data_IF_987829751273
#
_entry.id   IF_987829751273
#
_cell.length_a   1.000
_cell.length_b   1.000
_cell.length_c   1.000
_cell.angle_alpha   90.00
_cell.angle_beta   90.00
_cell.angle_gamma   90.00
#
_symmetry.space_group_name_H-M   'P 1'
#
loop_
_entity.id
_entity.type
_entity.pdbx_description
1 polymer ?
#
# COMPACT_ATOMS: atom_id res chain seq x y z
N UNK A 1 -10.70 -8.34 6.89
CA UNK A 1 -9.49 -7.92 5.44
C UNK A 1 -9.12 -6.41 5.99
N UNK A 2 -10.35 -5.13 5.44
CA UNK A 2 -9.82 -4.26 5.78
C UNK A 2 -9.15 -3.19 6.74
N UNK A 3 -9.92 -3.83 7.55
CA UNK A 3 -9.06 -3.81 9.23
C UNK A 3 -7.99 -4.13 9.17
N UNK A 4 -7.63 -5.62 9.18
CA UNK A 4 -5.70 -5.90 8.79
C UNK A 4 -5.45 -5.13 8.17
N UNK A 5 -6.06 -4.69 6.67
CA UNK A 5 -5.03 -3.80 6.12
C UNK A 5 -4.55 -2.61 6.61
N UNK A 6 -5.35 -2.06 7.13
CA UNK A 6 -5.51 -0.60 7.68
C UNK A 6 -3.98 -0.86 8.55
N UNK A 7 -3.98 -1.51 9.83
CA UNK A 7 -3.41 -2.07 10.19
C UNK A 7 -2.40 -2.46 9.88
N UNK A 8 -1.92 -3.06 8.80
CA UNK A 8 -0.29 -3.48 7.91
C UNK A 8 0.00 -2.23 7.09
N UNK A 9 -0.72 -1.35 6.78
CA UNK A 9 -0.29 -0.41 6.25
C UNK A 9 0.42 0.84 7.29
N UNK A 10 -0.18 0.91 8.40
CA UNK A 10 0.51 1.91 9.43
C UNK A 10 1.70 1.29 9.62
N UNK A 11 2.04 -0.32 9.83
CA UNK A 11 3.24 -1.04 10.44
C UNK A 11 4.01 -0.63 9.10
N UNK A 12 3.46 -0.68 7.96
CA UNK A 12 4.40 -0.89 6.77
C UNK A 12 5.04 0.78 6.59
N UNK A 13 4.62 1.69 7.29
CA UNK A 13 5.13 2.84 7.88
C UNK A 13 6.39 2.73 8.48
N UNK A 14 6.32 2.19 9.77
CA UNK A 14 7.14 2.26 10.70
C UNK A 14 8.40 1.07 10.19
N UNK A 15 7.99 0.18 9.46
CA UNK A 15 9.28 -0.93 9.23
C UNK A 15 9.97 -0.13 7.97
N UNK A 16 9.25 0.60 6.99
CA UNK A 16 10.25 1.88 6.08
C UNK A 16 10.99 2.55 6.56
N UNK A 17 10.05 3.46 7.58
CA UNK A 17 11.17 4.05 8.61
C UNK A 17 12.70 3.77 9.53
N UNK A 18 12.25 2.40 9.80
CA UNK A 18 13.37 1.45 10.66
C UNK A 18 14.49 0.94 9.53
N UNK A 19 14.24 0.17 7.99
CA UNK A 19 14.89 0.04 6.64
C UNK A 19 15.86 0.98 6.28
N UNK A 20 15.26 2.54 5.60
CA UNK A 20 15.67 3.06 4.55
C UNK A 20 15.75 4.32 5.38
N UNK A 21 14.18 4.79 5.96
CA UNK A 21 13.88 6.58 6.03
C UNK A 21 13.47 7.45 5.16
N UNK A 22 12.69 8.26 6.23
CA UNK A 22 12.15 8.86 4.68
C UNK A 22 12.55 10.81 4.20
N UNK A 23 14.18 10.81 5.25
CA UNK A 23 15.00 11.48 4.63
C UNK A 23 15.83 10.84 3.01
N UNK A 24 15.97 11.80 2.21
CA UNK A 24 16.29 11.35 0.96
C UNK A 24 17.75 11.05 1.45
N UNK A 25 18.08 11.51 2.58
CA UNK A 25 19.95 11.30 2.63
C UNK A 25 20.02 10.20 3.61
N UNK A 26 19.09 10.33 4.34
CA UNK A 26 19.00 8.45 5.16
C UNK A 26 18.74 7.55 4.13
N UNK A 27 18.39 7.88 3.25
CA UNK A 27 17.79 6.53 2.52
C UNK A 27 19.22 6.57 1.34
N UNK A 28 19.67 7.18 0.94
CA UNK A 28 21.19 7.43 0.24
C UNK A 28 22.32 6.81 0.87
N UNK A 29 22.48 7.29 2.25
CA UNK A 29 23.46 6.57 3.43
C UNK A 29 22.97 5.16 3.75
N UNK A 30 21.78 4.22 3.34
CA UNK A 30 21.67 2.88 3.58
C UNK A 30 21.84 2.55 2.22
N UNK A 31 21.19 2.95 1.20
CA UNK A 31 21.70 2.44 0.07
C UNK A 31 23.20 2.39 -0.51
N UNK A 32 24.19 3.09 -0.24
CA UNK A 32 25.38 3.45 -0.61
C UNK A 32 26.33 3.12 0.84
N UNK A 33 26.04 2.82 1.95
CA UNK A 33 26.09 2.53 3.36
C UNK A 33 27.03 4.27 3.68
N UNK A 34 27.34 4.10 4.77
CA UNK A 34 28.11 5.61 5.93
C UNK A 34 28.88 4.83 6.49
N UNK A 35 30.25 4.94 6.79
CA UNK A 35 30.89 4.55 7.81
C UNK A 35 30.74 5.13 9.02
N UNK A 36 30.50 6.55 9.08
CA UNK A 36 30.26 7.31 10.57
C UNK A 36 29.14 6.89 11.25
N UNK A 37 27.99 6.13 10.32
CA UNK A 37 26.55 5.67 10.94
C UNK A 37 26.94 4.21 10.93
N UNK A 38 28.12 3.43 10.79
CA UNK A 38 28.90 1.93 10.20
C UNK A 38 27.60 1.01 9.81
N UNK A 39 26.78 1.77 8.53
CA UNK A 39 25.94 1.42 7.72
C UNK A 39 26.71 0.49 6.10
N UNK A 40 26.65 -0.92 6.21
CA UNK A 40 26.95 -1.06 5.17
C UNK A 40 26.24 -1.10 3.93
N UNK A 41 26.59 -0.94 2.57
CA UNK A 41 26.35 -0.48 1.34
C UNK A 41 25.06 -1.55 1.35
N UNK A 42 24.30 -1.45 0.80
CA UNK A 42 23.31 -2.61 0.17
C UNK A 42 23.61 -2.99 -1.21
N UNK A 43 23.90 -3.90 -0.99
CA UNK A 43 24.24 -4.97 -2.10
C UNK A 43 22.74 -5.13 -2.93
N UNK A 44 23.36 -5.66 -4.60
CA UNK A 44 22.06 -6.18 -5.24
C UNK A 44 21.29 -7.00 -4.75
N UNK A 45 21.77 -8.32 -4.56
CA UNK A 45 20.85 -9.54 -3.75
C UNK A 45 19.79 -9.14 -2.87
N UNK A 46 20.53 -8.07 -1.95
CA UNK A 46 19.06 -7.53 -0.68
C UNK A 46 18.19 -6.90 -1.58
N UNK A 47 18.86 -5.66 -2.36
CA UNK A 47 17.80 -4.93 -2.51
C UNK A 47 16.87 -5.76 -3.80
N UNK A 48 16.86 -6.76 -4.79
CA UNK A 48 15.95 -7.28 -5.43
C UNK A 48 15.48 -8.52 -4.27
N UNK A 49 15.59 -8.64 -3.24
CA UNK A 49 14.94 -9.60 -2.24
C UNK A 49 13.64 -9.20 -2.18
N UNK A 50 14.50 -7.56 -1.20
CA UNK A 50 13.50 -6.54 -0.63
C UNK A 50 12.09 -6.37 -1.60
N UNK A 51 12.48 -5.89 -2.89
CA UNK A 51 11.87 -6.23 -4.31
C UNK A 51 10.64 -6.86 -4.14
N UNK A 52 11.69 -8.32 -4.54
CA UNK A 52 10.41 -9.23 -4.83
C UNK A 52 9.51 -9.32 -3.97
N UNK A 53 9.86 -8.99 -2.63
CA UNK A 53 8.72 -9.69 -1.25
C UNK A 53 7.56 -8.51 -1.15
N UNK A 54 7.66 -6.98 -2.00
CA UNK A 54 7.17 -6.11 -1.91
C UNK A 54 6.26 -6.30 -3.32
N UNK A 55 7.13 -6.36 -4.72
CA UNK A 55 6.47 -6.71 -5.16
C UNK A 55 5.16 -7.96 -5.28
N UNK A 56 5.58 -8.32 -4.18
CA UNK A 56 4.44 -9.26 -3.81
C UNK A 56 3.16 -9.18 -2.73
N UNK A 57 3.65 -8.62 -2.28
CA UNK A 57 2.69 -8.41 -0.93
C UNK A 57 1.99 -7.41 -1.23
N UNK A 58 2.52 -6.36 -1.62
CA UNK A 58 1.40 -4.90 -2.44
C UNK A 58 0.86 -5.07 -3.12
N UNK A 59 1.04 -6.18 -4.50
CA UNK A 59 -0.32 -6.06 -5.50
C UNK A 59 -0.99 -6.74 -4.86
N UNK A 60 -1.16 -7.80 -3.93
CA UNK A 60 -1.78 -9.12 -3.45
C UNK A 60 -2.71 -8.25 -2.53
N UNK A 61 -2.04 -6.99 -1.68
CA UNK A 61 -2.77 -6.40 -0.96
C UNK A 61 -4.06 -5.05 -1.40
N UNK A 62 -3.92 -4.52 -2.71
CA UNK A 62 -4.00 -4.09 -3.64
C UNK A 62 -5.32 -4.79 -4.27
N UNK A 63 -4.94 -5.61 -4.81
CA UNK A 63 -6.06 -6.78 -5.61
C UNK A 63 -7.28 -7.07 -4.51
N UNK A 64 -6.40 -7.63 -3.61
CA UNK A 64 -7.82 -8.06 -2.44
C UNK A 64 -8.54 -6.87 -2.05
N UNK A 65 -7.92 -5.65 -1.95
CA UNK A 65 -8.72 -4.51 -1.21
C UNK A 65 -9.57 -4.06 -2.20
N UNK A 66 -9.03 -4.03 -3.76
CA UNK A 66 -10.10 -3.71 -4.77
C UNK A 66 -11.10 -4.38 -5.27
N UNK A 67 -10.83 -5.77 -4.91
CA UNK A 67 -12.09 -7.22 -4.94
C UNK A 67 -13.26 -6.52 -4.28
N UNK A 68 -12.74 -6.18 -2.59
CA UNK A 68 -13.98 -5.00 -1.57
C UNK A 68 -14.52 -3.81 -2.52
N UNK A 69 -13.35 -3.14 -2.83
CA UNK A 69 -13.68 -1.70 -3.43
C UNK A 69 -14.72 -1.15 -4.46
N UNK A 70 -14.54 -2.32 -5.49
CA UNK A 70 -15.37 -2.51 -6.93
C UNK A 70 -16.82 -2.39 -6.44
N UNK A 71 -17.44 -2.59 -5.00
CA UNK A 71 -18.92 -3.00 -4.79
C UNK A 71 -19.15 -1.42 -4.36
N UNK A 72 -18.76 -0.40 -4.47
CA UNK A 72 -18.66 0.80 -3.87
C UNK A 72 -19.55 1.64 -5.43
N UNK A 73 -20.49 2.33 -4.92
CA UNK A 73 -21.06 2.66 -5.91
C UNK A 73 -20.38 4.63 -6.36
N UNK A 74 -19.29 4.32 -7.15
CA UNK A 74 -18.30 5.00 -7.72
C UNK A 74 -18.56 4.76 -9.03
N UNK A 75 -18.25 5.97 -9.91
CA UNK A 75 -18.14 6.35 -11.63
C UNK A 75 -17.30 5.29 -11.99
N UNK A 76 -16.75 4.56 -12.90
CA UNK A 76 -15.88 4.16 -13.62
C UNK A 76 -14.91 4.26 -13.94
N UNK A 77 -14.24 5.95 -14.36
CA UNK A 77 -13.47 6.83 -14.22
C UNK A 77 -12.50 6.84 -13.08
N UNK A 78 -13.60 6.95 -12.05
CA UNK A 78 -12.85 7.43 -10.09
C UNK A 78 -12.44 5.79 -9.87
N UNK A 79 -12.98 4.61 -10.13
CA UNK A 79 -12.95 3.78 -9.78
C UNK A 79 -11.53 3.04 -10.50
N UNK A 80 -10.88 3.09 -11.71
CA UNK A 80 -9.76 3.11 -12.56
C UNK A 80 -9.22 4.28 -11.86
N UNK A 81 -8.88 5.27 -11.91
CA UNK A 81 -8.14 6.02 -10.84
C UNK A 81 -7.65 5.05 -9.31
N UNK A 82 -8.33 4.57 -8.63
CA UNK A 82 -8.18 4.14 -7.45
C UNK A 82 -7.12 3.25 -7.47
N UNK A 83 -7.47 2.17 -8.64
CA UNK A 83 -6.36 1.12 -8.94
C UNK A 83 -5.36 1.08 -9.74
N UNK A 84 -5.77 1.95 -10.60
CA UNK A 84 -4.05 2.53 -11.53
C UNK A 84 -3.17 3.07 -10.75
N UNK A 85 -3.66 4.21 -9.79
CA UNK A 85 -2.62 5.01 -8.66
C UNK A 85 -1.80 4.21 -7.95
N UNK A 86 -2.64 3.37 -6.90
CA UNK A 86 -1.79 2.79 -5.89
C UNK A 86 -0.67 1.67 -6.74
N UNK A 87 -1.74 1.03 -7.83
CA UNK A 87 -0.30 -0.07 -8.59
C UNK A 87 0.68 0.69 -9.48
N UNK A 88 0.73 1.65 -10.36
CA UNK A 88 2.03 2.52 -10.29
C UNK A 88 3.09 2.85 -9.59
N UNK A 89 2.40 3.40 -8.30
CA UNK A 89 3.24 3.44 -7.42
C UNK A 89 3.84 2.50 -6.68
N UNK A 90 3.56 1.43 -6.53
CA UNK A 90 4.17 0.05 -6.23
C UNK A 90 5.04 -0.12 -7.13
N UNK A 91 5.27 -0.09 -8.60
CA UNK A 91 6.30 0.03 -9.56
C UNK A 91 7.38 1.40 -9.33
N UNK A 92 7.26 1.99 -9.26
CA UNK A 92 8.17 3.58 -9.16
C UNK A 92 8.31 3.78 -7.84
N UNK A 93 7.79 2.93 -6.72
CA UNK A 93 8.96 2.56 -5.81
C UNK A 93 9.82 1.56 -5.78
N UNK A 94 9.59 0.33 -5.67
CA UNK A 94 10.64 -0.19 -6.52
C UNK A 94 11.92 0.42 -7.13
N UNK A 95 11.35 0.69 -8.68
CA UNK A 95 12.04 1.56 -9.25
C UNK A 95 12.81 2.77 -9.21
N UNK A 96 12.78 3.59 -8.24
CA UNK A 96 12.92 4.46 -7.30
C UNK A 96 14.09 4.00 -6.57
N UNK A 97 14.02 3.41 -5.94
CA UNK A 97 14.97 2.05 -5.13
C UNK A 97 16.53 2.36 -6.11
N UNK A 98 15.98 1.32 -7.30
CA UNK A 98 17.04 0.71 -8.10
C UNK A 98 17.38 1.87 -8.76
N UNK A 99 16.79 3.02 -9.57
CA UNK A 99 17.26 4.29 -9.91
C UNK A 99 18.78 5.44 -8.69
N UNK A 100 18.36 5.07 -7.52
CA UNK A 100 18.76 6.04 -6.64
C UNK A 100 20.10 5.02 -6.51
N UNK A 101 20.19 3.96 -6.36
CA UNK A 101 21.71 2.80 -6.12
C UNK A 101 22.44 3.06 -7.58
N UNK A 102 21.48 2.99 -8.99
CA UNK A 102 22.60 2.64 -10.25
C UNK A 102 22.38 3.60 -11.07
N UNK A 103 21.64 4.40 -11.24
CA UNK A 103 21.51 5.64 -12.04
C UNK A 103 22.15 7.03 -11.68
N UNK A 104 20.66 7.33 -10.64
CA UNK A 104 21.07 8.68 -10.24
C UNK A 104 20.44 8.98 -8.63
N UNK A 105 21.22 10.08 -7.67
CA UNK A 105 20.64 10.27 -6.63
C UNK A 105 19.56 10.85 -6.43
N UNK A 106 18.96 11.40 -7.61
CA UNK A 106 17.76 11.88 -7.41
C UNK A 106 16.17 11.29 -7.38
N UNK A 107 16.87 10.03 -7.74
CA UNK A 107 15.34 8.65 -7.99
C UNK A 107 15.54 8.25 -6.55
N UNK A 108 15.69 8.79 -5.31
CA UNK A 108 15.36 8.82 -3.85
C UNK A 108 13.51 9.61 -4.25
N UNK A 109 14.07 10.80 -4.47
CA UNK A 109 12.19 11.74 -4.57
C UNK A 109 11.40 10.13 -5.20
N UNK A 110 11.43 9.42 -6.38
CA UNK A 110 10.40 9.09 -7.22
C UNK A 110 9.83 7.87 -5.93
N UNK A 111 11.51 7.34 -5.49
CA UNK A 111 10.65 6.16 -3.98
C UNK A 111 10.09 7.06 -2.90
N UNK A 112 10.53 8.08 -2.40
CA UNK A 112 9.70 8.31 -1.30
C UNK A 112 8.20 9.04 -1.68
N UNK A 113 7.96 9.56 -2.81
CA UNK A 113 6.60 10.19 -3.47
C UNK A 113 5.88 8.74 -3.84
N UNK A 114 6.27 8.06 -4.57
CA UNK A 114 5.91 6.37 -4.94
C UNK A 114 5.39 6.18 -3.29
N UNK A 115 5.97 5.53 -2.41
CA UNK A 115 5.81 4.99 -0.78
C UNK A 115 4.51 5.34 -0.62
N UNK A 116 4.70 6.95 -0.46
CA UNK A 116 3.95 7.74 -0.08
C UNK A 116 2.44 7.79 -0.57
N UNK A 117 2.25 7.94 -2.01
CA UNK A 117 1.00 7.76 -3.06
C UNK A 117 0.86 6.64 -2.65
N UNK A 118 1.38 5.32 -2.50
CA UNK A 118 0.76 4.10 -2.14
C UNK A 118 0.05 4.01 -1.05
N UNK A 119 0.59 4.21 0.27
CA UNK A 119 0.10 4.36 1.42
C UNK A 119 -0.76 5.13 1.12
N UNK A 120 -0.77 6.78 0.97
CA UNK A 120 -1.80 7.49 1.37
C UNK A 120 -3.24 6.69 0.33
N UNK A 121 -3.11 6.22 -0.81
CA UNK A 121 -4.17 5.64 -1.51
C UNK A 121 -5.13 4.15 -0.89
N UNK A 122 -4.25 3.59 -0.68
CA UNK A 122 -4.29 2.56 -0.25
C UNK A 122 -5.37 2.43 1.52
N UNK A 123 -4.71 3.49 2.31
CA UNK A 123 -5.73 3.86 3.71
C UNK A 123 -6.89 5.06 3.09
N UNK A 124 -6.66 5.56 1.96
CA UNK A 124 -8.32 6.66 2.39
C UNK A 124 -9.34 5.13 0.94
N UNK A 125 -8.45 4.22 0.71
CA UNK A 125 -9.45 2.97 0.15
C UNK A 125 -9.96 2.08 1.11
N UNK A 126 -9.18 1.74 2.47
CA UNK A 126 -9.43 1.05 3.39
C UNK A 126 -10.24 2.06 4.53
N UNK A 127 -10.66 3.46 4.57
CA UNK A 127 -11.64 4.06 4.78
C UNK A 127 -12.77 4.23 4.71
N UNK A 128 -12.45 4.92 3.28
CA UNK A 128 -14.03 4.42 2.12
C UNK A 128 -14.68 3.08 2.34
N UNK A 129 -13.73 2.73 2.23
CA UNK A 129 -14.35 0.89 2.13
C UNK A 129 -15.07 0.58 3.69
N UNK A 130 -14.39 1.28 5.06
CA UNK A 130 -15.19 0.58 6.11
C UNK A 130 -16.06 1.32 6.32
N UNK A 131 -15.87 3.25 5.60
CA UNK A 131 -16.99 3.58 6.03
C UNK A 131 -18.72 3.25 5.44
N UNK A 132 -18.40 2.75 4.12
CA UNK A 132 -19.73 1.85 2.72
C UNK A 132 -19.95 0.86 3.72
N UNK A 133 -19.28 -0.31 4.38
CA UNK A 133 -19.24 -1.66 4.77
C UNK A 133 -20.02 -0.76 6.50
N UNK A 134 -19.72 -0.08 7.18
CA UNK A 134 -20.21 0.58 8.12
C UNK A 134 -21.92 1.31 7.97
N UNK A 135 -21.91 1.61 6.72
CA UNK A 135 -23.55 2.67 6.65
C UNK A 135 -24.65 1.22 5.69
N UNK A 136 -23.93 0.44 5.28
CA UNK A 136 -24.80 -0.61 5.02
C UNK A 136 -25.05 -2.12 5.98
N UNK A 137 -24.47 -1.99 7.25
CA UNK A 137 -24.42 -3.04 8.17
C UNK A 137 -26.10 -2.70 8.74
N UNK A 138 -26.70 -4.19 8.45
CA UNK A 138 -28.08 -4.34 8.78
C UNK A 138 -28.67 -4.11 10.21
N UNK A 139 -29.50 -3.16 10.91
CA UNK A 139 -29.90 -3.09 12.14
C UNK A 139 -30.91 -4.52 12.23
N UNK A 140 -30.60 -5.96 12.44
CA UNK A 140 -31.23 -6.54 12.36
C UNK A 140 -31.90 -6.94 13.82
N UNK A 141 -32.75 -7.35 14.13
CA UNK A 141 -33.09 -8.46 14.17
C UNK A 141 -34.36 -9.55 13.22
N UNK A 142 -34.11 -10.42 13.30
CA UNK A 142 -35.00 -12.01 12.82
C UNK A 142 -36.17 -11.27 13.17
N UNK A 143 -37.11 -11.64 12.43
CA UNK A 143 -38.64 -11.48 12.13
C UNK A 143 -38.96 -12.11 10.74
N UNK A 144 -38.68 -13.08 10.24
CA UNK A 144 -39.51 -13.31 9.03
C UNK A 144 -40.11 -14.88 9.12
N UNK A 145 -40.69 -15.47 10.21
CA UNK A 145 -41.31 -16.02 10.57
C UNK A 145 -42.72 -15.96 10.92
N UNK A 146 -43.57 -15.71 9.69
CA UNK A 146 -45.18 -16.27 10.15
C UNK A 146 -45.41 -15.43 7.94
N UNK A 147 -45.56 -16.27 7.44
CA UNK A 147 -47.01 -16.27 6.38
C UNK A 147 -46.51 -17.11 5.84
N UNK A 148 -46.18 -18.62 6.15
CA UNK A 148 -46.50 -19.71 5.33
C UNK A 148 -47.67 -20.40 5.61
N UNK A 149 -49.03 -20.39 5.96
CA UNK A 149 -50.26 -20.46 6.01
C UNK A 149 -51.57 -19.99 5.39
N UNK A 150 -52.04 -20.82 4.91
CA UNK A 150 -53.29 -20.74 4.42
C UNK A 150 -53.53 -19.63 2.85
N UNK A 151 -53.53 -19.92 1.81
CA UNK A 151 -54.84 -20.25 1.30
C UNK A 151 -54.36 -21.01 0.01
#
# INVERSE_FOLDING_TARGET
>A
FTVFALFYLSLNIELEKSRLGFAPQEILDQLNGNPDLFLPAKDLSSLVSEMHVNLFIYPLLIVTLTSIFIHIPLSSAHRMLWIMIPSTAILFDSLGLLGAKYLASEFVWIKIISFWTFEITAIVMCFTTIKYLLSKAPTSPVTRFHNLKSN
#
